data_IF_776841328151
#
_entry.id   IF_776841328151
#
_cell.length_a   1.000
_cell.length_b   1.000
_cell.length_c   1.000
_cell.angle_alpha   90.00
_cell.angle_beta   90.00
_cell.angle_gamma   90.00
#
_symmetry.space_group_name_H-M   'P 1'
#
loop_
_entity.id
_entity.type
_entity.pdbx_description
1 polymer ?
#
# COMPACT_ATOMS: atom_id res chain seq x y z
N UNK A 1 -5.38 -17.80 23.89
CA UNK A 1 -5.04 -18.11 22.41
C UNK A 1 -4.63 -16.22 21.82
N UNK A 2 -3.74 -15.94 21.51
CA UNK A 2 -3.80 -14.59 20.55
C UNK A 2 -4.72 -14.39 19.82
N UNK A 3 -5.61 -13.96 19.08
CA UNK A 3 -6.02 -13.47 18.25
C UNK A 3 -5.64 -13.30 17.12
N UNK A 4 -5.46 -13.57 15.87
CA UNK A 4 -5.08 -13.67 14.66
C UNK A 4 -5.21 -12.24 14.26
N UNK A 5 -4.17 -11.41 13.44
CA UNK A 5 -4.26 -10.10 13.03
C UNK A 5 -5.50 -9.60 12.35
N UNK A 6 -6.36 -10.40 11.22
CA UNK A 6 -7.18 -10.00 10.49
C UNK A 6 -8.46 -10.25 11.62
N UNK A 7 -8.41 -10.15 12.66
CA UNK A 7 -9.73 -10.78 13.54
C UNK A 7 -9.64 -9.68 15.01
N UNK A 8 -8.69 -9.16 14.77
CA UNK A 8 -8.06 -8.11 15.96
C UNK A 8 -8.42 -6.68 15.87
N UNK A 9 -9.45 -5.92 16.51
CA UNK A 9 -9.90 -4.94 15.65
C UNK A 9 -8.94 -3.93 16.97
N UNK A 10 -8.38 -4.13 17.74
CA UNK A 10 -7.46 -3.24 18.71
C UNK A 10 -6.07 -3.28 16.94
N UNK A 11 -5.69 -4.13 16.28
CA UNK A 11 -4.72 -3.92 15.73
C UNK A 11 -4.83 -3.77 14.24
N UNK A 12 -5.12 -2.37 14.14
CA UNK A 12 -5.26 -1.49 12.54
C UNK A 12 -4.35 -1.51 11.59
N UNK A 13 -3.40 -1.73 12.00
CA UNK A 13 -1.59 -1.55 11.42
C UNK A 13 -0.60 -1.92 12.01
N UNK A 14 0.40 -2.70 11.58
CA UNK A 14 1.48 -2.50 12.03
C UNK A 14 2.82 -1.60 11.54
N UNK A 15 3.83 -1.26 11.97
CA UNK A 15 4.94 -0.28 10.85
C UNK A 15 4.22 0.61 10.09
N UNK A 16 3.13 0.70 10.03
CA UNK A 16 2.32 2.08 8.88
C UNK A 16 2.49 3.43 9.17
N UNK A 17 2.91 4.07 8.44
CA UNK A 17 3.86 5.50 8.32
C UNK A 17 2.80 6.18 8.78
N UNK A 18 2.52 7.62 9.56
CA UNK A 18 1.71 8.33 10.11
C UNK A 18 1.09 8.79 8.50
N UNK A 19 -0.47 9.09 8.84
CA UNK A 19 -0.92 9.97 7.81
C UNK A 19 -0.49 11.56 7.30
N UNK A 20 -0.21 11.90 5.71
CA UNK A 20 -0.10 12.62 5.51
C UNK A 20 -1.24 13.47 4.12
N UNK A 21 -0.71 14.80 4.09
CA UNK A 21 -1.41 14.83 2.63
C UNK A 21 -0.84 13.92 1.21
N UNK A 22 -1.75 14.26 0.35
CA UNK A 22 -1.20 13.53 -0.42
C UNK A 22 -0.27 14.33 -1.76
N UNK A 23 0.91 13.94 -1.72
CA UNK A 23 2.21 14.42 -2.42
C UNK A 23 2.63 13.06 -2.48
N UNK A 24 3.86 13.76 -3.99
CA UNK A 24 4.83 12.66 -4.13
C UNK A 24 6.16 13.69 -3.60
N UNK A 25 7.05 13.09 -3.54
CA UNK A 25 8.84 13.80 -3.68
C UNK A 25 8.85 14.03 -4.89
N UNK A 26 9.84 15.02 -5.32
CA UNK A 26 10.43 15.09 -6.90
C UNK A 26 11.53 16.23 -6.86
N UNK A 27 12.33 16.07 -7.72
CA UNK A 27 14.01 16.35 -7.34
C UNK A 27 13.46 18.27 -7.41
N UNK A 28 14.12 19.16 -6.52
CA UNK A 28 14.08 20.15 -6.48
C UNK A 28 14.05 21.14 -7.88
N UNK A 29 12.78 21.75 -7.77
CA UNK A 29 12.69 22.65 -9.11
C UNK A 29 11.67 22.22 -10.04
N UNK A 30 11.17 20.49 -9.20
CA UNK A 30 10.03 20.02 -10.39
C UNK A 30 8.94 19.61 -9.36
N UNK A 31 7.83 20.73 -9.80
CA UNK A 31 7.01 20.19 -9.05
C UNK A 31 5.96 19.20 -9.73
N UNK A 32 5.19 17.88 -9.14
CA UNK A 32 4.65 17.08 -9.67
C UNK A 32 3.47 17.18 -8.92
N UNK A 33 2.73 17.44 -9.48
CA UNK A 33 1.23 17.16 -9.01
C UNK A 33 0.74 15.62 -8.72
N UNK A 34 0.11 15.65 -7.99
CA UNK A 34 -0.21 14.04 -7.56
C UNK A 34 -0.47 12.97 -8.46
N UNK A 35 -1.19 13.43 -9.77
CA UNK A 35 -2.10 13.29 -11.02
C UNK A 35 -0.90 13.30 -12.09
N UNK A 36 0.59 13.38 -11.84
CA UNK A 36 1.51 13.36 -12.42
C UNK A 36 2.84 12.69 -11.71
N UNK A 37 2.34 12.07 -10.76
CA UNK A 37 3.51 11.45 -9.77
C UNK A 37 4.36 10.38 -10.56
N UNK A 38 3.90 10.21 -11.90
CA UNK A 38 4.71 9.03 -12.81
C UNK A 38 5.86 9.94 -13.30
N UNK A 39 5.88 11.20 -13.36
CA UNK A 39 6.86 12.66 -14.27
C UNK A 39 8.11 12.58 -12.99
N UNK A 40 7.74 11.88 -12.04
CA UNK A 40 9.09 12.01 -10.78
C UNK A 40 9.79 10.98 -11.27
N UNK A 41 10.97 11.47 -11.14
CA UNK A 41 11.87 9.90 -11.25
C UNK A 41 12.43 9.41 -10.03
N UNK A 42 11.72 10.26 -8.64
CA UNK A 42 11.97 9.49 -7.63
C UNK A 42 10.35 9.01 -7.20
N UNK A 43 9.28 8.30 -8.10
CA UNK A 43 8.62 7.57 -8.04
C UNK A 43 8.40 6.39 -8.89
N UNK A 44 8.50 4.89 -8.69
CA UNK A 44 8.59 3.53 -9.53
C UNK A 44 7.27 3.15 -9.33
N UNK A 45 6.51 3.08 -10.27
CA UNK A 45 5.15 2.14 -10.65
C UNK A 45 5.48 0.74 -10.33
N UNK A 46 5.11 -0.17 -9.48
CA UNK A 46 5.37 -1.83 -8.88
C UNK A 46 3.97 -2.46 -9.87
N UNK A 47 2.66 -1.78 -10.53
CA UNK A 47 2.42 -2.37 -11.15
C UNK A 47 2.77 -3.38 -12.05
N UNK A 48 1.73 -3.99 -13.11
CA UNK A 48 2.06 -4.99 -13.64
C UNK A 48 1.54 -6.22 -13.42
N UNK A 49 2.29 -7.25 -14.33
CA UNK A 49 1.79 -8.33 -13.63
C UNK A 49 2.65 -9.14 -12.54
N UNK A 50 1.95 -9.87 -11.23
CA UNK A 50 2.20 -10.00 -10.08
C UNK A 50 2.02 -12.00 -10.46
N UNK A 51 2.86 -11.96 -9.60
CA UNK A 51 2.84 -14.11 -9.10
C UNK A 51 1.83 -13.93 -8.56
N UNK A 52 0.70 -14.95 -8.78
CA UNK A 52 -0.33 -14.81 -7.84
C UNK A 52 -0.70 -16.61 -7.38
N UNK A 53 -1.02 -16.90 -6.14
CA UNK A 53 -2.13 -17.99 -5.41
C UNK A 53 -3.19 -17.32 -4.77
N UNK A 54 -4.30 -18.20 -5.29
CA UNK A 54 -5.39 -18.33 -4.00
C UNK A 54 -5.89 -19.51 -3.45
N UNK A 55 -5.75 -19.04 -2.29
CA UNK A 55 -5.98 -19.99 -1.05
C UNK A 55 -7.27 -19.91 -0.09
N UNK A 56 -7.98 -21.05 0.19
CA UNK A 56 -9.16 -21.43 1.03
C UNK A 56 -9.04 -20.89 2.42
N UNK A 57 -8.12 -20.76 2.37
CA UNK A 57 -7.68 -20.24 3.88
C UNK A 57 -6.75 -19.24 4.46
N UNK A 58 -6.35 -18.27 5.04
CA UNK A 58 -5.07 -17.67 5.57
C UNK A 58 -4.22 -18.87 6.04
N UNK A 59 -4.59 -20.19 6.81
CA UNK A 59 -3.58 -20.65 7.50
C UNK A 59 -2.82 -21.73 6.87
N UNK A 60 -3.51 -21.82 5.05
CA UNK A 60 -2.79 -22.20 3.94
C UNK A 60 -2.17 -21.20 3.86
N UNK A 61 -0.16 -21.33 3.81
CA UNK A 61 0.73 -20.73 3.98
C UNK A 61 1.79 -21.41 3.14
N UNK A 62 1.40 -21.70 1.65
CA UNK A 62 2.36 -22.92 1.20
C UNK A 62 3.64 -22.27 0.52
N UNK A 63 3.87 -20.77 1.01
CA UNK A 63 4.96 -20.25 0.81
C UNK A 63 5.91 -19.68 2.02
N UNK A 64 5.54 -20.17 3.49
CA UNK A 64 5.82 -19.74 4.52
C UNK A 64 6.28 -18.31 4.76
N UNK A 65 5.51 -17.43 4.56
CA UNK A 65 5.46 -16.28 4.43
C UNK A 65 6.28 -15.89 5.89
N UNK A 66 7.46 -15.14 6.06
CA UNK A 66 8.40 -15.48 7.35
C UNK A 66 9.14 -16.24 8.16
N UNK A 67 9.39 -17.04 7.02
CA UNK A 67 10.66 -18.39 7.11
C UNK A 67 11.39 -18.55 6.27
N UNK A 68 11.18 -18.54 5.10
CA UNK A 68 11.80 -19.08 3.71
C UNK A 68 10.95 -18.69 2.71
N UNK A 69 11.02 -17.33 2.13
CA UNK A 69 10.17 -16.77 1.08
C UNK A 69 10.73 -18.15 -0.13
N UNK A 70 9.54 -18.40 -0.85
CA UNK A 70 9.84 -19.37 -1.77
C UNK A 70 11.05 -18.67 -3.08
N UNK A 71 11.67 -19.22 -3.43
CA UNK A 71 12.40 -18.86 -5.17
C UNK A 71 11.00 -18.89 -5.65
N UNK A 72 10.25 -18.43 -6.21
CA UNK A 72 9.40 -18.00 -7.18
C UNK A 72 8.85 -19.65 -7.86
N UNK A 73 7.96 -20.36 -6.94
CA UNK A 73 7.81 -22.15 -7.35
C UNK A 73 8.68 -22.75 -8.03
N UNK A 74 9.80 -23.11 -7.92
CA UNK A 74 10.85 -23.70 -8.49
C UNK A 74 9.78 -24.47 -9.39
N UNK A 75 9.85 -25.03 -10.39
CA UNK A 75 8.83 -25.58 -11.43
C UNK A 75 8.37 -27.17 -10.87
N UNK A 76 9.32 -27.60 -10.14
CA UNK A 76 9.49 -28.41 -9.18
C UNK A 76 8.32 -29.05 -7.64
N UNK A 77 7.64 -28.01 -7.25
CA UNK A 77 6.65 -27.97 -6.60
C UNK A 77 5.28 -28.52 -6.90
N UNK A 78 4.15 -28.69 -6.16
CA UNK A 78 2.86 -29.39 -6.27
C UNK A 78 2.09 -28.28 -7.29
N UNK A 79 1.39 -28.90 -8.71
CA UNK A 79 0.48 -27.80 -9.23
C UNK A 79 0.16 -26.50 -9.01
N UNK A 80 -1.34 -27.14 -8.26
CA UNK A 80 -1.78 -25.79 -7.19
C UNK A 80 -0.96 -24.76 -6.49
N UNK A 81 0.04 -25.33 -6.36
CA UNK A 81 1.28 -24.11 -5.90
C UNK A 81 1.69 -23.25 -6.74
N UNK A 82 1.71 -23.32 -7.96
CA UNK A 82 2.49 -22.83 -9.19
C UNK A 82 1.71 -21.80 -9.63
N UNK A 83 2.51 -20.32 -9.28
CA UNK A 83 1.65 -19.01 -9.39
C UNK A 83 1.21 -18.51 -10.93
N UNK A 84 0.06 -18.00 -10.68
CA UNK A 84 -0.22 -17.25 -12.06
C UNK A 84 -0.43 -16.22 -12.08
N UNK A 85 -0.13 -15.33 -13.32
CA UNK A 85 0.02 -14.01 -13.36
C UNK A 85 -1.23 -13.18 -13.64
N UNK A 86 -1.37 -12.41 -13.14
CA UNK A 86 -2.50 -10.95 -12.29
C UNK A 86 -1.90 -9.81 -12.77
N UNK A 87 -2.86 -9.00 -13.20
CA UNK A 87 -2.60 -7.71 -13.50
C UNK A 87 -2.78 -6.78 -12.04
N UNK A 88 -1.78 -5.89 -11.48
CA UNK A 88 -1.75 -5.22 -10.63
C UNK A 88 -1.62 -4.01 -10.85
N UNK A 89 -2.86 -2.91 -10.21
CA UNK A 89 -4.20 -3.07 -9.66
C UNK A 89 -5.11 -3.89 -10.33
N UNK A 90 -5.36 -4.86 -9.67
CA UNK A 90 -6.71 -5.60 -9.90
C UNK A 90 -7.57 -6.42 -8.64
N UNK A 91 -9.08 -6.53 -8.96
CA UNK A 91 -9.65 -7.50 -8.27
C UNK A 91 -9.48 -9.22 -8.59
N UNK A 92 -9.23 -10.39 -7.55
CA UNK A 92 -8.65 -11.36 -8.18
C UNK A 92 -9.86 -12.21 -8.77
N UNK A 93 -11.00 -11.89 -7.93
CA UNK A 93 -12.75 -12.67 -8.72
C UNK A 93 -12.75 -12.39 -10.32
N UNK A 94 -11.78 -11.47 -10.80
CA UNK A 94 -11.69 -11.36 -12.24
C UNK A 94 -10.41 -12.42 -13.22
N UNK A 95 -9.77 -13.22 -12.45
CA UNK A 95 -8.92 -14.23 -12.79
C UNK A 95 -8.72 -15.27 -12.05
N UNK A 96 -9.84 -15.79 -11.05
CA UNK A 96 -9.46 -16.90 -10.56
C UNK A 96 -11.43 -17.44 -10.49
N UNK A 97 -11.93 -18.85 -9.72
CA UNK A 97 -13.14 -19.07 -9.45
C UNK A 97 -13.67 -18.59 -7.97
N UNK A 98 -13.19 -17.81 -7.41
CA UNK A 98 -13.54 -16.80 -6.22
C UNK A 98 -15.03 -15.90 -7.09
N UNK A 99 -15.74 -16.44 -6.37
CA UNK A 99 -16.92 -15.28 -6.47
C UNK A 99 -16.66 -13.76 -5.88
N UNK A 100 -17.88 -13.11 -6.84
CA UNK A 100 -17.71 -11.70 -6.42
C UNK A 100 -19.22 -11.74 -5.64
N UNK A 101 -19.17 -10.89 -4.96
CA UNK A 101 -20.66 -11.01 -4.08
C UNK A 101 -21.09 -9.59 -3.60
N UNK A 102 -22.85 -9.42 -4.30
CA UNK A 102 -23.42 -7.93 -4.88
C UNK A 102 -24.73 -8.58 -3.38
N UNK A 103 -24.41 -7.55 -2.31
CA UNK A 103 -25.46 -7.60 -1.29
C UNK A 103 -25.64 -5.66 -1.20
N UNK A 104 -26.69 -5.14 -0.38
CA UNK A 104 -27.13 -4.25 0.19
C UNK A 104 -26.67 -4.17 1.34
N UNK A 105 -27.54 -4.52 2.51
CA UNK A 105 -27.37 -4.66 3.56
C UNK A 105 -26.58 -5.56 4.49
N UNK A 106 -26.97 -6.94 3.67
CA UNK A 106 -26.65 -8.34 4.03
C UNK A 106 -25.37 -9.02 4.03
N UNK A 107 -24.32 -8.85 5.20
CA UNK A 107 -23.18 -9.60 4.92
C UNK A 107 -22.72 -10.90 4.46
N UNK A 108 -22.29 -10.99 3.27
CA UNK A 108 -21.96 -12.21 2.47
C UNK A 108 -21.39 -13.36 3.00
N UNK A 109 -21.34 -12.98 4.54
CA UNK A 109 -20.60 -14.22 5.28
C UNK A 109 -21.11 -13.89 7.05
N UNK A 110 -21.01 -15.18 8.01
CA UNK A 110 -21.86 -14.99 8.96
C UNK A 110 -21.12 -14.15 9.76
N UNK A 111 -22.19 -13.03 10.68
CA UNK A 111 -22.63 -12.17 11.44
C UNK A 111 -22.17 -12.28 13.31
N UNK A 112 -20.82 -12.83 13.16
CA UNK A 112 -19.96 -12.57 14.63
C UNK A 112 -18.56 -11.78 15.07
N UNK A 113 -19.11 -10.62 15.11
CA UNK A 113 -17.96 -9.49 15.23
C UNK A 113 -16.94 -9.49 16.37
N UNK A 114 -15.83 -9.27 16.37
CA UNK A 114 -15.17 -9.67 15.07
C UNK A 114 -14.57 -10.99 14.49
N UNK A 115 -15.27 -11.61 14.74
CA UNK A 115 -14.76 -13.25 14.03
C UNK A 115 -15.13 -12.90 12.72
N UNK A 116 -14.17 -14.11 11.68
CA UNK A 116 -14.16 -13.93 10.14
C UNK A 116 -14.61 -15.43 10.16
N UNK A 117 -15.14 -15.63 8.59
CA UNK A 117 -15.20 -17.84 8.56
C UNK A 117 -13.53 -17.91 8.44
N UNK A 118 -13.51 -19.54 8.92
CA UNK A 118 -11.75 -19.71 8.72
C UNK A 118 -11.56 -20.26 7.35
N UNK A 119 -12.67 -20.49 6.61
CA UNK A 119 -12.76 -20.62 4.77
C UNK A 119 -13.00 -19.10 4.61
N UNK A 120 -11.79 -18.60 4.09
CA UNK A 120 -11.81 -17.23 4.02
C UNK A 120 -10.55 -17.15 2.74
N UNK A 121 -11.03 -16.97 1.97
CA UNK A 121 -10.38 -16.83 0.66
C UNK A 121 -8.79 -15.40 0.88
N UNK A 122 -7.56 -15.95 0.51
CA UNK A 122 -6.59 -15.76 0.92
C UNK A 122 -5.89 -15.18 -0.48
N UNK A 123 -5.60 -14.46 -0.92
CA UNK A 123 -4.41 -13.91 -2.42
C UNK A 123 -3.04 -14.17 -1.92
N UNK A 124 -2.49 -14.78 -2.24
CA UNK A 124 -1.01 -14.67 -2.38
C UNK A 124 0.01 -13.99 -3.34
N UNK A 125 0.16 -12.73 -3.25
CA UNK A 125 0.81 -11.53 -4.45
C UNK A 125 2.58 -11.71 -4.64
N UNK A 126 3.23 -11.41 -5.37
CA UNK A 126 4.48 -11.30 -5.29
C UNK A 126 4.97 -10.62 -6.89
N UNK A 127 6.06 -10.13 -6.84
CA UNK A 127 6.58 -9.05 -7.96
C UNK A 127 8.76 -9.06 -7.73
N UNK A 128 8.53 -9.39 -8.69
CA UNK A 128 10.39 -8.28 -8.67
C UNK A 128 10.71 -7.13 -8.84
N UNK A 129 11.37 -6.44 -8.90
CA UNK A 129 11.72 -5.03 -9.07
C UNK A 129 13.09 -4.84 -9.01
N UNK A 130 13.55 -3.71 -9.59
CA UNK A 130 14.81 -3.18 -9.62
C UNK A 130 14.56 -1.65 -9.04
N UNK A 131 15.10 -0.98 -7.89
CA UNK A 131 15.09 0.15 -7.62
C UNK A 131 16.26 1.60 -8.61
N UNK A 132 15.43 2.16 -9.71
CA UNK A 132 16.33 3.14 -10.42
C UNK A 132 17.29 3.83 -9.52
N UNK A 133 18.46 3.94 -10.22
CA UNK A 133 19.54 4.53 -10.19
C UNK A 133 19.34 6.28 -9.61
N UNK A 134 20.58 6.15 -8.96
CA UNK A 134 20.14 8.05 -7.98
C UNK A 134 19.59 7.99 -6.82
N UNK A 135 18.64 6.78 -6.27
CA UNK A 135 18.01 6.62 -5.53
C UNK A 135 18.87 6.20 -4.33
N UNK A 136 20.62 6.08 -4.07
CA UNK A 136 21.45 5.84 -2.96
C UNK A 136 21.41 7.25 -1.99
N UNK A 137 21.35 6.53 -0.73
CA UNK A 137 20.89 7.63 0.71
C UNK A 137 19.62 8.11 0.72
N UNK A 138 19.11 7.96 -0.37
CA UNK A 138 17.35 8.15 0.15
C UNK A 138 16.74 6.88 0.77
N UNK A 139 15.73 7.62 1.78
CA UNK A 139 15.20 6.86 2.36
C UNK A 139 13.89 6.30 1.43
N UNK A 140 13.57 4.63 1.10
CA UNK A 140 12.29 4.51 0.50
C UNK A 140 11.11 3.86 1.24
N UNK A 141 9.89 4.87 0.28
CA UNK A 141 8.70 4.57 1.25
C UNK A 141 7.90 4.01 0.44
N UNK A 142 7.42 2.37 0.61
CA UNK A 142 6.51 1.62 -0.23
C UNK A 142 5.64 1.82 -0.26
N UNK A 143 4.58 1.94 -0.81
CA UNK A 143 3.01 3.02 -0.89
C UNK A 143 1.99 1.99 -1.39
N UNK A 144 0.94 1.71 -1.15
CA UNK A 144 -0.34 0.93 -1.48
C UNK A 144 -1.32 2.44 -1.30
N UNK A 145 -2.00 2.44 -2.82
CA UNK A 145 -3.03 3.38 -3.09
C UNK A 145 -4.30 2.27 -2.06
N UNK A 146 -4.51 1.22 -2.00
CA UNK A 146 -5.43 0.92 -1.57
C UNK A 146 -5.32 -1.22 -1.88
N UNK A 147 -6.23 -1.55 -0.95
CA UNK A 147 -5.70 -3.33 -0.23
C UNK A 147 -7.22 -3.95 0.31
N UNK A 148 -7.76 -4.53 -0.62
CA UNK A 148 -9.16 -5.17 0.49
C UNK A 148 -9.09 -6.35 0.59
N UNK A 149 -9.50 -7.16 2.10
CA UNK A 149 -9.24 -5.85 3.13
C UNK A 149 -8.77 -5.86 3.76
N UNK A 150 -7.63 -6.33 4.39
CA UNK A 150 -6.48 -6.37 5.34
C UNK A 150 -5.18 -7.06 4.73
N UNK A 151 -4.53 -6.94 4.74
CA UNK A 151 -2.99 -7.40 4.23
C UNK A 151 -1.96 -7.59 5.02
N UNK A 152 -0.86 -8.12 5.29
CA UNK A 152 0.89 -7.87 5.39
C UNK A 152 1.46 -7.83 4.24
N UNK A 153 2.83 -7.10 4.43
CA UNK A 153 3.55 -7.25 3.29
C UNK A 153 4.93 -7.68 3.96
N UNK A 154 6.06 -8.27 2.86
CA UNK A 154 7.10 -8.57 3.34
C UNK A 154 8.03 -8.38 2.00
N UNK A 155 9.27 -7.56 2.34
CA UNK A 155 9.99 -7.46 1.38
C UNK A 155 11.46 -7.88 1.47
N UNK A 156 12.37 -8.87 0.39
CA UNK A 156 13.46 -9.60 0.82
C UNK A 156 12.82 -10.80 2.26
N UNK A 157 12.08 -11.46 2.05
CA UNK A 157 11.55 -12.08 3.17
C UNK A 157 11.71 -11.81 4.50
N UNK A 158 12.11 -10.23 4.66
CA UNK A 158 11.22 -9.64 6.14
C UNK A 158 9.92 -8.97 5.93
N UNK A 159 9.58 -9.14 7.34
CA UNK A 159 8.37 -9.13 7.43
C UNK A 159 7.98 -6.94 7.72
N UNK A 160 8.04 -6.49 6.73
CA UNK A 160 7.68 -4.91 6.69
C UNK A 160 6.40 -4.61 7.68
N UNK A 161 5.11 -5.39 7.93
CA UNK A 161 4.09 -4.46 8.43
C UNK A 161 2.86 -5.23 7.63
N UNK A 162 1.35 -4.27 7.90
CA UNK A 162 -0.10 -4.76 7.76
C UNK A 162 -0.41 -3.52 8.17
N UNK A 163 -1.79 -3.77 7.11
CA UNK A 163 -3.23 -2.57 7.26
C UNK A 163 -4.36 -3.55 7.38
N UNK A 164 -5.24 -2.98 7.71
CA UNK A 164 -6.57 -2.86 7.71
C UNK A 164 -7.38 -1.51 7.09
N UNK A 165 -8.30 -1.74 6.42
CA UNK A 165 -9.35 -0.70 6.01
C UNK A 165 -8.64 -0.29 4.37
N UNK A 166 -10.20 -0.32 3.46
CA UNK A 166 -9.71 -0.88 1.92
C UNK A 166 -9.32 0.22 1.13
N UNK A 167 -10.09 1.63 1.41
CA UNK A 167 -9.99 2.75 0.90
C UNK A 167 -8.84 3.72 1.08
N UNK A 168 -8.17 3.56 2.22
CA UNK A 168 -7.10 4.69 2.08
C UNK A 168 -5.71 4.06 1.88
N UNK A 169 -4.50 4.80 1.84
CA UNK A 169 -2.99 4.16 1.61
C UNK A 169 -2.73 3.53 2.89
N UNK A 170 -1.93 2.95 2.44
CA UNK A 170 -0.60 2.26 3.06
C UNK A 170 0.68 2.64 3.08
N UNK A 171 1.39 3.29 4.00
CA UNK A 171 2.72 3.54 3.56
C UNK A 171 3.67 3.17 4.66
N UNK A 172 4.66 2.49 3.99
CA UNK A 172 6.03 1.81 5.14
C UNK A 172 7.09 2.18 4.47
N UNK A 173 7.87 2.24 5.68
CA UNK A 173 9.46 2.39 5.37
C UNK A 173 10.27 1.06 4.90
N UNK A 174 10.97 1.09 4.02
CA UNK A 174 11.60 0.02 3.67
C UNK A 174 12.70 0.11 3.27
N UNK A 175 13.77 1.14 3.87
CA UNK A 175 15.04 1.12 3.66
C UNK A 175 16.13 -0.05 3.44
N UNK A 176 15.90 -0.18 4.81
CA UNK A 176 16.74 -1.19 5.40
C UNK A 176 16.76 -2.91 5.55
N UNK A 177 15.44 -2.76 4.45
CA UNK A 177 15.11 -3.99 3.75
C UNK A 177 15.14 -4.26 2.09
N UNK A 178 15.47 -3.04 1.32
CA UNK A 178 15.98 -3.06 0.55
C UNK A 178 17.30 -3.36 0.37
N UNK A 179 17.84 -3.93 -1.05
CA UNK A 179 18.85 -4.24 -1.66
C UNK A 179 18.96 -3.28 -2.90
N UNK A 180 19.68 -2.43 -2.73
CA UNK A 180 20.25 -1.14 -3.75
C UNK A 180 21.35 -1.88 -5.17
N UNK A 181 20.68 -1.58 -6.72
CA UNK A 181 21.40 -2.37 -7.70
C UNK A 181 20.98 -3.70 -7.51
N UNK A 182 21.02 -4.43 -6.78
CA UNK A 182 20.25 -5.99 -7.04
C UNK A 182 18.38 -5.45 -7.53
N UNK A 183 17.93 -7.24 -7.75
CA UNK A 183 16.66 -7.81 -8.03
C UNK A 183 15.88 -7.69 -6.37
N UNK A 184 14.93 -6.81 -5.98
CA UNK A 184 14.37 -7.25 -4.64
C UNK A 184 13.07 -8.12 -5.04
N UNK A 185 12.05 -8.20 -3.96
CA UNK A 185 11.36 -9.24 -4.45
C UNK A 185 10.04 -8.65 -3.43
N UNK A 186 9.47 -8.42 -3.90
CA UNK A 186 7.80 -7.40 -3.03
C UNK A 186 6.73 -8.52 -3.23
N UNK A 187 6.39 -9.05 -2.01
CA UNK A 187 5.21 -10.49 -1.59
C UNK A 187 4.13 -9.47 -0.14
N UNK A 188 3.50 -10.07 -0.85
CA UNK A 188 1.94 -9.38 -0.29
C UNK A 188 0.64 -10.67 0.32
N UNK A 189 0.54 -10.51 1.50
CA UNK A 189 -0.91 -11.64 1.77
C UNK A 189 -2.23 -10.76 1.87
N UNK A 190 -2.91 -10.88 1.00
CA UNK A 190 -4.44 -10.29 1.13
C UNK A 190 -5.00 -11.28 1.48
N UNK A 191 -6.05 -10.66 2.46
CA UNK A 191 -7.38 -11.76 3.72
C UNK A 191 -8.46 -10.68 3.09
N UNK A 192 -9.56 -11.80 2.55
CA UNK A 192 -10.96 -11.35 1.98
C UNK A 192 -11.56 -10.71 2.88
N UNK A 193 -11.64 -11.71 4.08
CA UNK A 193 -12.91 -10.77 5.25
C UNK A 193 -11.35 -10.36 6.51
N UNK A 194 -11.56 -9.54 7.02
CA UNK A 194 -11.12 -9.20 8.41
C UNK A 194 -11.83 -8.48 9.11
N UNK A 195 -12.15 -8.14 10.85
CA UNK A 195 -12.39 -7.34 11.49
C UNK A 195 -13.14 -5.69 11.07
N UNK A 196 -12.26 -5.30 9.86
CA UNK A 196 -12.66 -4.44 8.99
C UNK A 196 -13.59 -4.35 7.88
N UNK A 197 -14.15 -5.68 7.77
CA UNK A 197 -14.76 -5.78 7.05
C UNK A 197 -16.55 -5.69 7.40
N UNK A 198 -16.27 -5.42 8.48
CA UNK A 198 -17.56 -4.92 9.66
C UNK A 198 -17.89 -3.57 9.28
N UNK A 199 -16.70 -2.56 8.87
CA UNK A 199 -17.08 -1.20 8.35
C UNK A 199 -17.17 -0.84 7.26
N UNK A 200 -16.93 -2.05 6.21
CA UNK A 200 -17.09 -1.50 4.96
C UNK A 200 -18.51 -2.35 4.13
N UNK A 201 -19.18 -2.36 4.78
CA UNK A 201 -21.05 -2.97 4.29
C UNK A 201 -21.49 -1.84 3.54
N UNK A 202 -20.92 -1.73 2.50
CA UNK A 202 -21.68 -0.75 1.51
C UNK A 202 -22.77 -1.11 0.28
N UNK A 203 -23.49 -0.57 0.27
CA UNK A 203 -24.18 -1.40 -0.62
C UNK A 203 -23.61 -1.34 -2.40
N UNK A 204 -22.48 -2.74 -2.42
CA UNK A 204 -21.74 -2.80 -3.77
C UNK A 204 -21.43 -4.26 -3.93
N UNK A 205 -20.57 -4.43 -4.94
CA UNK A 205 -19.94 -5.44 -4.35
C UNK A 205 -19.06 -5.67 -4.20
N UNK A 206 -18.57 -7.24 -3.27
CA UNK A 206 -17.66 -7.52 -2.19
C UNK A 206 -16.55 -8.24 -3.71
N UNK A 207 -15.48 -7.20 -3.24
CA UNK A 207 -14.41 -7.82 -4.41
C UNK A 207 -13.04 -7.82 -3.28
N UNK A 208 -12.32 -8.34 -3.80
CA UNK A 208 -10.39 -8.79 -3.11
C UNK A 208 -9.74 -8.41 -3.95
N UNK A 209 -8.38 -7.49 -3.54
CA UNK A 209 -6.99 -7.62 -3.83
C UNK A 209 -6.46 -6.17 -3.79
N UNK A 210 -5.47 -6.53 -4.46
CA UNK A 210 -4.68 -5.35 -4.54
C UNK A 210 -4.97 -4.22 -5.80
N UNK A 211 -6.03 -3.66 -5.42
CA UNK A 211 -7.04 -2.80 -6.96
C UNK A 211 -6.69 -1.25 -6.72
N UNK A 212 -5.46 -1.03 -5.81
CA UNK A 212 -5.19 0.47 -6.74
C UNK A 212 -3.67 0.62 -6.64
N UNK A 213 -3.00 1.37 -6.93
CA UNK A 213 -1.65 1.44 -7.52
C UNK A 213 -0.90 0.95 -6.21
N UNK A 214 0.44 0.49 -6.66
CA UNK A 214 1.44 0.19 -5.47
C UNK A 214 2.84 0.92 -5.60
N UNK A 215 3.54 1.58 -5.24
CA UNK A 215 3.92 2.53 -5.41
C UNK A 215 5.55 2.30 -4.43
N UNK A 216 6.17 2.83 -5.32
CA UNK A 216 7.62 2.82 -4.38
C UNK A 216 8.50 4.16 -4.61
N UNK A 217 8.81 4.74 -3.63
CA UNK A 217 8.71 5.93 -3.28
C UNK A 217 10.45 6.30 -3.03
N UNK A 218 10.97 7.36 -3.76
CA UNK A 218 12.43 7.63 -3.04
C UNK A 218 12.06 9.01 -2.22
N UNK A 219 12.43 9.25 -1.18
CA UNK A 219 12.75 10.17 0.20
C UNK A 219 13.80 10.42 0.21
N UNK A 220 14.43 12.23 0.18
CA UNK A 220 15.17 13.23 0.37
C UNK A 220 15.68 12.88 1.84
N UNK A 221 16.54 12.98 2.54
CA UNK A 221 17.23 12.49 3.85
C UNK A 221 16.52 14.25 4.52
N UNK A 222 16.65 15.22 3.56
CA UNK A 222 15.88 16.73 4.39
C UNK A 222 14.35 16.59 3.39
N UNK A 223 13.21 16.59 3.88
CA UNK A 223 11.62 16.61 3.01
C UNK A 223 10.92 17.07 3.90
N UNK A 224 10.01 17.49 3.07
CA UNK A 224 8.14 17.90 3.60
C UNK A 224 7.84 16.48 4.13
N UNK A 225 7.26 15.77 5.33
CA UNK A 225 6.48 14.94 5.67
C UNK A 225 4.97 15.54 5.44
N UNK A 226 4.93 16.51 5.66
CA UNK A 226 3.21 16.67 5.62
C UNK A 226 3.18 17.90 5.36
N UNK A 227 2.10 18.65 5.19
CA UNK A 227 1.75 20.04 5.06
C UNK A 227 -0.16 20.21 5.09
N UNK A 228 -0.79 21.73 6.02
CA UNK A 228 -1.46 21.88 5.46
C UNK A 228 -1.67 23.17 5.08
N UNK A 229 -2.39 23.68 4.01
CA UNK A 229 -2.50 24.67 3.32
C UNK A 229 -4.04 25.11 3.62
N UNK A 230 -4.27 26.95 4.67
CA UNK A 230 -5.36 27.16 4.38
C UNK A 230 -5.75 28.56 4.13
N UNK A 231 -6.44 28.29 2.47
CA UNK A 231 -6.92 29.46 2.19
C UNK A 231 -8.19 30.47 2.43
N UNK A 232 -7.79 31.35 3.20
CA UNK A 232 -9.53 32.35 3.42
C UNK A 232 -9.08 33.58 2.87
N UNK A 233 -10.95 34.12 3.34
CA UNK A 233 -11.05 35.49 2.91
C UNK A 233 -11.13 36.39 4.08
N UNK A 234 -10.29 37.39 4.65
CA UNK A 234 -10.11 38.11 5.41
C UNK A 234 -11.21 39.22 5.25
N UNK A 235 -11.39 40.24 6.14
CA UNK A 235 -12.81 40.94 6.19
C UNK A 235 -11.86 42.36 4.71
N UNK A 236 -12.74 42.72 4.09
CA UNK A 236 -12.53 43.38 2.55
C UNK A 236 -11.94 43.11 1.49
N UNK A 237 -11.99 41.39 1.36
CA UNK A 237 -12.48 40.55 0.43
C UNK A 237 -10.58 40.27 0.07
N UNK A 238 -9.81 40.72 0.73
CA UNK A 238 -8.51 40.05 0.72
C UNK A 238 -8.07 38.76 1.33
N UNK A 239 -7.64 37.70 0.16
CA UNK A 239 -7.03 36.46 -0.03
C UNK A 239 -5.85 36.50 1.03
N UNK A 240 -5.93 35.55 1.86
CA UNK A 240 -5.34 34.85 3.24
C UNK A 240 -4.57 33.30 2.91
N UNK A 241 -3.13 33.21 2.90
CA UNK A 241 -3.14 31.94 2.17
C UNK A 241 -1.89 31.17 3.85
N UNK A 242 -2.13 30.02 4.61
CA UNK A 242 -1.76 30.09 5.79
C UNK A 242 -1.41 28.53 5.05
N UNK A 243 0.21 28.87 5.49
CA UNK A 243 0.33 26.89 5.39
C UNK A 243 1.54 26.98 6.16
N UNK A 244 0.95 25.50 7.00
CA UNK A 244 2.05 24.41 8.26
C UNK A 244 2.41 23.83 7.45
N UNK A 245 3.98 23.63 7.64
CA UNK A 245 4.79 22.61 7.12
C UNK A 245 5.77 21.80 8.14
N UNK A 246 5.51 20.41 8.16
CA UNK A 246 5.83 19.42 8.90
C UNK A 246 7.18 18.72 7.69
N UNK A 247 8.39 18.45 8.83
CA UNK A 247 9.89 18.24 7.72
C UNK A 247 10.15 16.95 8.72
N UNK A 248 10.93 16.52 7.82
CA UNK A 248 12.33 15.26 8.15
C UNK A 248 13.13 15.69 7.88
N UNK A 249 14.43 15.45 8.85
CA UNK A 249 15.89 15.67 8.62
C UNK A 249 16.07 17.05 8.35
N UNK A 250 15.47 18.22 8.49
CA UNK A 250 15.31 19.72 9.00
C UNK A 250 16.70 19.61 9.77
N UNK A 251 17.32 20.77 10.30
CA UNK A 251 18.32 21.17 10.76
C UNK A 251 18.18 23.16 10.91
N UNK A 252 18.97 23.29 11.64
CA UNK A 252 18.73 24.69 11.55
C UNK A 252 19.38 26.07 10.78
N UNK A 253 19.70 25.20 9.50
CA UNK A 253 20.19 26.00 8.40
C UNK A 253 19.69 25.49 7.06
N UNK A 254 18.47 24.66 7.23
CA UNK A 254 17.40 24.38 6.19
C UNK A 254 16.25 25.63 5.94
N UNK A 255 15.57 25.72 4.61
CA UNK A 255 15.28 27.21 4.51
C UNK A 255 13.68 26.17 3.54
N UNK A 256 12.56 26.65 4.14
CA UNK A 256 11.16 26.81 3.01
C UNK A 256 11.21 27.43 1.77
N UNK A 257 11.27 27.37 1.23
CA UNK A 257 10.85 28.34 -0.34
C UNK A 257 9.75 27.95 -0.31
N UNK A 258 8.54 28.59 -0.27
CA UNK A 258 7.02 28.39 -1.10
C UNK A 258 7.02 29.52 -2.41
N UNK A 259 6.02 29.18 -3.19
CA UNK A 259 5.48 29.67 -4.06
C UNK A 259 4.00 29.70 -4.49
N UNK A 260 3.33 30.79 -4.42
CA UNK A 260 2.29 30.69 -5.27
C UNK A 260 1.53 31.12 -6.74
N UNK A 261 1.61 30.23 -7.37
CA UNK A 261 0.95 30.16 -8.56
C UNK A 261 -0.46 30.48 -9.05
N UNK A 262 -0.88 31.84 -10.01
CA UNK A 262 -2.06 31.91 -10.61
C UNK A 262 -2.20 30.79 -11.66
N UNK A 263 -3.64 30.75 -12.29
CA UNK A 263 -3.59 29.99 -13.26
C UNK A 263 -3.48 30.00 -14.62
N UNK A 264 -2.32 31.01 -14.52
CA UNK A 264 -1.63 31.09 -16.04
C UNK A 264 0.11 30.26 -15.50
N UNK A 265 -0.10 30.05 -14.36
CA UNK A 265 1.65 29.43 -14.18
C UNK A 265 2.48 30.91 -13.54
#
# INVERSE_FOLDING_TARGET
MVPFSWENPRHLHRNRLPSRAYFFHAPPGKAVLPLERELSPWVLNLGGAWDFVLRDTPLDDPFGFGTTWPSVADDTGPEEDRPQLVPVPSVWQTYTDDRPHYTNVQYPFPLDPPRVPSENPTGYFSCRFLVPEGWAGMRKVLRFEGVDSCFTVWLNGVEIGSSKGSRLPAEFDVTEAITDAEENVLAVKVVKWSDASYLEDQDMWWLSGIFRDVLLQAVPATSIRDFFARATLADGGKGVLELDAEFEGATDGDALVASLLDPSG
#
